data_IF_881990835781
#
_entry.id   IF_881990835781
#
_cell.length_a   1.000
_cell.length_b   1.000
_cell.length_c   1.000
_cell.angle_alpha   90.00
_cell.angle_beta   90.00
_cell.angle_gamma   90.00
#
_symmetry.space_group_name_H-M   'P 1'
#
loop_
_entity.id
_entity.type
_entity.pdbx_description
1 polymer ?
#
# COMPACT_ATOMS: atom_id res chain seq x y z
N UNK A 1 -25.73 2.00 -14.10
CA UNK A 1 -24.48 1.42 -13.32
C UNK A 1 -24.59 2.17 -11.99
N UNK A 2 -23.61 1.50 -11.11
CA UNK A 2 -23.84 2.12 -9.41
C UNK A 2 -22.92 2.93 -9.27
N UNK A 3 -23.30 3.98 -8.66
CA UNK A 3 -22.14 5.05 -8.40
C UNK A 3 -22.09 4.77 -7.04
N UNK A 4 -20.76 5.19 -6.59
CA UNK A 4 -19.99 4.75 -5.06
C UNK A 4 -20.30 6.46 -4.42
N UNK A 5 -20.61 6.03 -3.55
CA UNK A 5 -20.87 7.23 -2.52
C UNK A 5 -19.51 8.02 -2.05
N UNK A 6 -18.45 8.18 -2.46
CA UNK A 6 -17.12 8.99 -1.71
C UNK A 6 -17.36 10.02 -2.45
N UNK A 7 -16.83 10.66 -1.69
CA UNK A 7 -16.44 12.40 -2.02
C UNK A 7 -15.31 12.74 -1.82
N UNK A 8 -14.43 12.98 -2.80
CA UNK A 8 -13.40 12.66 -3.26
C UNK A 8 -12.46 13.88 -2.55
N UNK A 9 -13.50 15.45 -2.50
CA UNK A 9 -12.66 16.42 -2.45
C UNK A 9 -12.62 16.41 -0.46
N UNK A 10 -13.76 16.27 -0.21
CA UNK A 10 -13.53 16.27 1.27
C UNK A 10 -12.87 15.19 2.23
N UNK A 11 -12.74 14.09 1.60
CA UNK A 11 -11.44 13.51 2.29
C UNK A 11 -9.79 13.44 1.79
N UNK A 12 -9.85 14.44 0.75
CA UNK A 12 -8.76 15.29 0.29
C UNK A 12 -8.47 16.06 1.38
N UNK A 13 -9.47 16.96 1.70
CA UNK A 13 -9.40 18.00 3.34
C UNK A 13 -9.33 17.12 4.23
N UNK A 14 -9.55 16.52 4.75
CA UNK A 14 -9.49 15.20 6.11
C UNK A 14 -8.00 14.97 6.24
N UNK A 15 -7.04 14.33 5.06
CA UNK A 15 -5.92 13.95 4.84
C UNK A 15 -5.14 14.93 5.04
N UNK A 16 -5.45 16.28 3.96
CA UNK A 16 -4.70 17.34 4.66
C UNK A 16 -4.72 17.99 5.83
N UNK A 17 -6.14 17.94 6.51
CA UNK A 17 -6.01 18.46 7.68
C UNK A 17 -5.48 17.17 8.96
N UNK A 18 -4.97 15.98 8.49
CA UNK A 18 -4.24 15.09 9.15
C UNK A 18 -2.80 15.45 9.27
N UNK A 19 -2.17 15.79 7.90
CA UNK A 19 -0.95 15.84 7.62
C UNK A 19 -0.46 17.49 7.84
N UNK A 20 -1.28 18.06 8.13
CA UNK A 20 -0.99 19.14 8.31
C UNK A 20 -0.60 20.70 7.35
N UNK A 21 -1.29 19.77 5.66
CA UNK A 21 -0.84 20.14 4.99
C UNK A 21 -1.73 21.71 4.73
N UNK A 22 -1.32 23.01 4.51
CA UNK A 22 -2.58 24.01 3.39
C UNK A 22 -2.71 23.89 2.40
N UNK A 23 -3.84 24.78 2.04
CA UNK A 23 -4.19 24.68 0.99
C UNK A 23 -3.08 25.83 0.02
N UNK A 24 -2.35 26.54 0.37
CA UNK A 24 -1.28 27.26 -0.30
C UNK A 24 -0.05 25.80 -0.27
N UNK A 25 0.45 25.26 0.41
CA UNK A 25 1.58 24.02 0.37
C UNK A 25 1.01 23.32 -0.68
N UNK A 26 0.10 22.95 -0.52
CA UNK A 26 -0.70 22.30 -2.15
C UNK A 26 -0.62 22.51 -2.86
N UNK A 27 -1.11 23.50 -3.39
CA UNK A 27 -1.32 24.13 -4.18
C UNK A 27 0.55 24.23 -4.76
N UNK A 28 1.37 24.63 -4.22
CA UNK A 28 2.79 24.74 -4.73
C UNK A 28 3.35 23.19 -4.79
N UNK A 29 3.22 22.02 -3.78
CA UNK A 29 3.37 20.79 -4.12
C UNK A 29 3.20 20.21 -5.49
N UNK A 30 1.35 20.72 -6.08
CA UNK A 30 0.88 20.18 -7.79
C UNK A 30 1.44 21.13 -8.47
N UNK A 31 2.13 22.53 -8.40
CA UNK A 31 2.53 23.31 -9.75
C UNK A 31 1.26 24.01 -10.22
N UNK A 32 0.45 24.12 -9.05
CA UNK A 32 -1.06 24.77 -9.38
C UNK A 32 -1.53 26.23 -8.66
N UNK A 33 -2.55 27.07 -9.29
CA UNK A 33 -2.76 28.01 -8.59
C UNK A 33 -3.70 27.83 -7.57
N UNK A 34 -3.67 28.38 -6.24
CA UNK A 34 -4.51 28.17 -5.16
C UNK A 34 -6.00 28.11 -5.20
N UNK A 35 -6.24 28.59 -6.44
CA UNK A 35 -7.75 28.47 -6.68
C UNK A 35 -8.45 27.32 -7.48
N UNK A 36 -7.47 26.41 -7.96
CA UNK A 36 -7.54 24.98 -8.28
C UNK A 36 -7.74 24.21 -7.54
N UNK A 37 -6.35 24.05 -6.12
CA UNK A 37 -7.36 23.27 -4.93
C UNK A 37 -8.58 23.71 -4.43
N UNK A 38 -8.75 25.22 -4.02
CA UNK A 38 -10.36 25.49 -3.90
C UNK A 38 -11.33 24.54 -4.14
N UNK A 39 -11.33 24.88 -5.94
CA UNK A 39 -12.31 24.22 -7.11
C UNK A 39 -12.04 23.12 -6.90
N UNK A 40 -10.90 21.82 -6.09
CA UNK A 40 -11.02 20.99 -6.37
C UNK A 40 -11.79 19.95 -5.19
N UNK A 41 -10.95 20.79 -3.90
CA UNK A 41 -11.88 20.23 -2.71
C UNK A 41 -13.55 20.22 -2.50
N UNK A 42 -14.18 20.88 -3.46
CA UNK A 42 -15.72 20.76 -3.65
C UNK A 42 -15.93 19.81 -4.52
N UNK A 43 -14.94 18.95 -4.98
CA UNK A 43 -15.58 18.15 -6.37
C UNK A 43 -15.84 16.39 -5.32
N UNK A 44 -17.12 16.06 -6.28
CA UNK A 44 -17.57 14.38 -5.82
C UNK A 44 -16.49 13.89 -6.43
N UNK A 45 -16.05 14.10 -7.21
CA UNK A 45 -14.75 13.32 -8.23
C UNK A 45 -13.96 14.19 -9.17
N UNK A 46 -12.52 13.21 -9.20
CA UNK A 46 -11.56 13.89 -9.88
C UNK A 46 -11.21 12.88 -10.69
N UNK A 47 -10.22 13.21 -12.06
CA UNK A 47 -9.57 12.48 -13.06
C UNK A 47 -8.66 11.86 -12.57
N UNK A 48 -8.12 10.52 -12.58
CA UNK A 48 -6.95 9.92 -12.16
C UNK A 48 -5.33 10.38 -12.18
N UNK A 49 -5.57 11.11 -12.88
CA UNK A 49 -4.36 11.29 -13.01
C UNK A 49 -3.72 12.60 -11.89
N UNK A 50 -4.94 13.41 -12.01
CA UNK A 50 -5.00 14.47 -10.65
C UNK A 50 -5.42 13.94 -9.45
N UNK A 51 -5.70 13.17 -9.12
CA UNK A 51 -5.65 12.14 -7.99
C UNK A 51 -4.30 11.16 -7.52
N UNK A 52 -4.05 11.07 -8.85
CA UNK A 52 -2.30 10.45 -8.61
C UNK A 52 -1.28 11.23 -8.33
N UNK A 53 -1.43 12.79 -9.09
CA UNK A 53 -0.47 13.52 -8.32
C UNK A 53 -0.75 14.19 -6.80
N UNK A 54 -1.96 14.43 -6.64
CA UNK A 54 -2.20 14.58 -5.38
C UNK A 54 -1.92 13.38 -4.14
N UNK A 55 -2.48 12.47 -4.53
CA UNK A 55 -1.56 11.01 -3.56
C UNK A 55 0.21 11.08 -3.40
N UNK A 56 0.28 11.88 -4.52
CA UNK A 56 1.99 11.64 -3.77
C UNK A 56 2.10 12.65 -3.61
N UNK A 57 1.47 14.63 -3.70
CA UNK A 57 1.74 15.29 -2.87
C UNK A 57 1.15 15.40 -1.64
N UNK A 58 0.19 14.23 -1.03
CA UNK A 58 -0.06 14.19 0.38
C UNK A 58 0.30 13.13 0.69
N UNK A 59 1.19 12.10 0.16
CA UNK A 59 2.08 10.94 0.66
C UNK A 59 0.75 10.23 1.30
N UNK A 60 -0.52 9.77 0.51
CA UNK A 60 -1.30 9.08 0.63
C UNK A 60 -2.34 8.67 -0.06
N UNK A 61 -2.54 7.14 -0.57
CA UNK A 61 -2.89 6.47 -1.60
C UNK A 61 -4.62 6.50 -1.63
N UNK A 62 -4.96 6.95 -2.51
CA UNK A 62 -6.43 7.69 -2.38
C UNK A 62 -6.85 6.58 -3.82
N UNK A 63 -6.48 6.34 -4.31
CA UNK A 63 -7.10 4.91 -5.39
C UNK A 63 -7.70 3.46 -4.59
N UNK A 64 -6.74 3.44 -3.20
CA UNK A 64 -7.30 2.90 -2.08
C UNK A 64 -9.04 2.98 -1.93
N UNK A 65 -9.59 4.17 -1.78
CA UNK A 65 -10.53 3.94 -1.10
C UNK A 65 -11.69 3.78 -2.54
N UNK A 66 -11.58 3.59 -3.89
CA UNK A 66 -12.25 3.33 -5.14
C UNK A 66 -11.94 1.50 -5.55
N UNK A 67 -10.90 0.50 -3.99
CA UNK A 67 -10.81 -0.47 -4.48
C UNK A 67 -12.08 -1.78 -4.80
N UNK A 68 -12.43 -2.30 -5.28
CA UNK A 68 -12.98 -3.09 -5.28
C UNK A 68 -12.81 -4.93 -4.24
N UNK A 69 -11.46 -5.14 -4.34
CA UNK A 69 -10.98 -5.93 -3.94
C UNK A 69 -9.87 -5.42 -2.48
N UNK A 70 -9.81 -6.38 -1.81
CA UNK A 70 -8.39 -5.66 -1.04
C UNK A 70 -6.90 -5.52 -1.34
N UNK A 71 -6.75 -5.99 -2.28
CA UNK A 71 -5.34 -6.06 -2.67
C UNK A 71 -5.17 -5.72 -4.23
N UNK A 72 -5.82 -4.39 -4.27
CA UNK A 72 -5.15 -3.56 -5.62
C UNK A 72 -3.36 -3.40 -5.71
N UNK A 73 -3.50 -3.64 -7.30
CA UNK A 73 -1.65 -3.55 -7.48
C UNK A 73 -1.68 -1.95 -8.25
N UNK A 74 -0.78 -1.21 -7.23
CA UNK A 74 -0.05 -0.03 -8.03
C UNK A 74 0.94 -0.39 -8.97
N UNK A 75 0.74 -0.52 -10.48
CA UNK A 75 1.35 -0.75 -11.49
C UNK A 75 2.66 0.35 -11.75
N UNK A 76 3.02 1.66 -11.49
CA UNK A 76 3.61 2.65 -11.56
C UNK A 76 4.52 2.48 -10.63
N UNK A 77 4.92 1.49 -9.36
CA UNK A 77 5.37 1.07 -8.19
C UNK A 77 5.91 -0.14 -8.83
N UNK A 78 7.02 -0.42 -8.87
CA UNK A 78 7.81 -1.43 -9.21
C UNK A 78 8.27 -2.20 -7.58
N UNK A 79 8.86 -0.91 -6.81
CA UNK A 79 9.75 -1.02 -5.48
C UNK A 79 8.51 -1.46 -4.10
N UNK A 80 7.22 -1.56 -4.62
CA UNK A 80 6.54 -2.10 -2.84
C UNK A 80 6.02 -2.97 -3.05
N UNK A 81 7.09 -4.32 -3.01
CA UNK A 81 6.82 -5.24 -2.98
C UNK A 81 6.34 -5.14 -1.66
N UNK A 82 5.62 -5.54 -1.04
CA UNK A 82 4.00 -5.33 0.36
C UNK A 82 5.66 -6.22 1.27
N UNK A 83 5.50 -5.85 2.32
CA UNK A 83 6.10 -6.37 3.65
C UNK A 83 5.43 -7.11 3.81
N UNK A 84 5.48 -8.77 3.42
CA UNK A 84 4.43 -9.50 3.78
C UNK A 84 4.80 -9.78 5.20
N UNK A 85 3.99 -9.28 6.44
CA UNK A 85 4.13 -9.31 7.71
C UNK A 85 4.62 -11.46 7.99
N UNK A 86 4.90 -11.80 8.62
CA UNK A 86 5.36 -13.06 8.94
C UNK A 86 4.08 -13.56 8.50
N UNK A 87 4.00 -14.81 7.90
CA UNK A 87 2.90 -15.44 7.88
C UNK A 87 3.53 -16.62 8.73
N UNK A 88 2.82 -17.14 10.10
CA UNK A 88 3.07 -18.29 10.61
C UNK A 88 2.21 -19.34 9.51
N UNK A 89 2.93 -20.22 8.79
CA UNK A 89 2.12 -21.59 8.06
C UNK A 89 2.40 -22.48 9.18
N UNK A 90 1.20 -23.15 8.89
CA UNK A 90 1.80 -24.84 9.49
C UNK A 90 1.51 -26.03 8.77
N UNK A 91 2.22 -26.61 8.37
CA UNK A 91 1.72 -27.98 7.35
C UNK A 91 2.29 -29.09 8.31
N UNK A 92 1.35 -30.05 8.26
CA UNK A 92 1.19 -31.32 8.92
C UNK A 92 1.28 -32.58 7.71
N UNK A 93 2.27 -33.33 8.15
CA UNK A 93 2.50 -34.12 6.86
C UNK A 93 2.79 -35.27 6.69
N UNK A 94 2.00 -36.02 6.55
CA UNK A 94 2.65 -38.08 7.22
C UNK A 94 3.41 -38.42 6.12
N UNK A 95 4.56 -38.41 6.71
CA UNK A 95 5.86 -39.04 5.06
C UNK A 95 6.61 -40.38 5.88
N UNK A 96 6.74 -41.03 4.51
CA UNK A 96 7.51 -42.60 4.64
C UNK A 96 8.70 -42.25 5.30
N UNK A 97 9.14 -43.31 5.68
CA UNK A 97 10.82 -43.26 5.89
C UNK A 97 12.08 -43.02 5.54
N UNK A 98 11.35 -43.75 3.79
CA UNK A 98 12.61 -42.80 3.07
C UNK A 98 12.29 -41.61 2.47
N UNK A 99 11.06 -41.14 2.51
CA UNK A 99 10.59 -39.74 2.36
C UNK A 99 11.04 -39.17 3.02
N UNK A 100 10.93 -38.99 4.98
CA UNK A 100 11.73 -38.34 5.66
C UNK A 100 13.24 -38.21 5.38
N UNK A 101 14.43 -39.61 4.94
CA UNK A 101 15.22 -39.16 5.23
C UNK A 101 16.11 -38.35 3.59
N UNK A 102 14.94 -38.16 2.20
CA UNK A 102 15.02 -37.48 1.51
C UNK A 102 15.36 -35.94 1.48
N UNK A 103 14.27 -35.22 3.09
CA UNK A 103 14.25 -33.89 3.08
C UNK A 103 15.33 -33.22 4.05
N UNK A 104 16.19 -34.37 4.24
CA UNK A 104 17.14 -33.93 5.31
C UNK A 104 16.86 -33.15 6.47
N UNK A 105 15.78 -32.95 6.93
CA UNK A 105 15.73 -31.92 8.18
C UNK A 105 16.35 -31.87 9.43
N UNK A 106 17.37 -32.81 9.53
CA UNK A 106 18.10 -32.79 10.81
C UNK A 106 19.45 -31.65 10.14
N UNK A 107 19.98 -32.28 8.97
CA UNK A 107 21.14 -30.88 8.19
C UNK A 107 20.53 -29.58 8.64
N UNK A 108 19.26 -29.28 7.77
CA UNK A 108 18.84 -28.17 7.59
C UNK A 108 18.70 -27.55 8.92
N UNK A 109 18.23 -27.98 9.70
CA UNK A 109 18.00 -27.35 11.26
C UNK A 109 19.45 -27.06 12.22
N UNK A 110 19.90 -27.98 11.89
CA UNK A 110 20.77 -27.87 12.48
C UNK A 110 22.29 -26.58 12.35
N UNK A 111 22.17 -26.15 10.58
CA UNK A 111 22.33 -25.40 9.90
C UNK A 111 21.50 -23.58 10.43
N UNK A 112 20.55 -23.82 10.82
CA UNK A 112 19.64 -22.88 11.23
C UNK A 112 19.44 -22.44 12.43
N UNK A 113 20.41 -23.12 12.98
CA UNK A 113 20.52 -23.00 15.05
C UNK A 113 22.17 -22.84 15.05
N UNK A 114 22.97 -23.09 14.15
CA UNK A 114 24.44 -22.62 14.19
C UNK A 114 25.19 -21.90 13.37
N UNK A 115 23.76 -21.60 12.34
CA UNK A 115 24.30 -20.01 11.63
C UNK A 115 23.87 -18.48 12.12
N UNK A 116 23.64 -18.22 13.49
CA UNK A 116 23.21 -16.74 14.23
C UNK A 116 24.49 -16.25 15.10
N UNK A 117 25.49 -17.05 14.98
CA UNK A 117 26.88 -16.84 16.07
C UNK A 117 27.99 -15.96 14.98
N UNK A 118 27.49 -15.44 13.81
CA UNK A 118 28.44 -14.77 12.83
C UNK A 118 28.17 -14.10 12.13
N UNK A 119 27.39 -12.89 11.98
CA UNK A 119 27.41 -11.09 11.21
C UNK A 119 26.69 -10.26 12.64
#
# INVERSE_FOLDING_TARGET
MKKSNIYIGEIIKNVMSERQVTKAELARRLDVKPQSVDYLLTRKSIDTDTLYNISIALDYDFSLLYSIKQEQRNSDNEGIRYKLGNAKIMVEIELQQDEIIKLNLKKKIAELLDGGANK
#
